data_IF_398891248808
#
_entry.id   IF_398891248808
#
_cell.length_a   1.000
_cell.length_b   1.000
_cell.length_c   1.000
_cell.angle_alpha   90.00
_cell.angle_beta   90.00
_cell.angle_gamma   90.00
#
_symmetry.space_group_name_H-M   'P 1'
#
loop_
_entity.id
_entity.type
_entity.pdbx_description
1 polymer ?
#
# COMPACT_ATOMS: atom_id res chain seq x y z
N UNK A 1 4.27 22.32 -16.63
CA UNK A 1 4.49 21.07 -15.57
C UNK A 1 4.94 20.06 -15.90
N UNK A 2 6.05 19.37 -15.22
CA UNK A 2 6.13 17.87 -15.73
C UNK A 2 4.92 17.11 -15.20
N UNK A 3 4.62 16.68 -16.23
CA UNK A 3 3.23 15.38 -15.85
C UNK A 3 3.91 14.28 -14.99
N UNK A 4 3.73 13.97 -14.06
CA UNK A 4 4.64 13.35 -12.64
C UNK A 4 4.11 11.44 -13.80
N UNK A 5 4.93 10.53 -13.48
CA UNK A 5 5.12 9.43 -14.52
C UNK A 5 4.05 8.22 -13.94
N UNK A 6 2.88 9.04 -12.75
CA UNK A 6 2.03 7.99 -12.64
C UNK A 6 1.04 6.98 -13.29
N UNK A 7 1.44 5.83 -13.06
CA UNK A 7 0.44 4.51 -13.91
C UNK A 7 0.17 3.97 -12.66
N UNK A 8 -1.04 2.96 -13.76
CA UNK A 8 -2.02 2.14 -12.88
C UNK A 8 -2.02 1.51 -11.77
N UNK A 9 -0.81 0.67 -11.27
CA UNK A 9 -0.14 0.38 -10.37
C UNK A 9 -0.47 1.68 -9.08
N UNK A 10 -0.23 2.80 -9.28
CA UNK A 10 0.46 3.69 -8.35
C UNK A 10 -1.00 4.18 -7.65
N UNK A 11 -0.50 4.41 -5.97
CA UNK A 11 -1.58 5.16 -5.51
C UNK A 11 -0.87 5.54 -4.44
N UNK A 12 -2.08 6.56 -3.13
CA UNK A 12 -1.37 6.80 -2.29
C UNK A 12 -2.30 6.24 -0.94
N UNK A 13 -1.06 5.98 0.48
CA UNK A 13 -1.83 5.29 1.49
C UNK A 13 -2.88 6.39 2.28
N UNK A 14 -3.39 6.81 1.63
CA UNK A 14 -4.77 7.55 1.92
C UNK A 14 -6.01 7.33 1.62
N UNK A 15 -6.82 7.50 2.56
CA UNK A 15 -8.27 6.82 2.46
C UNK A 15 -9.37 7.91 3.11
N UNK A 16 -10.74 7.39 2.99
CA UNK A 16 -12.15 8.06 3.92
C UNK A 16 -11.78 7.46 5.42
N UNK A 17 -11.36 8.14 6.40
CA UNK A 17 -11.39 7.99 7.57
C UNK A 17 -12.30 8.06 8.96
N UNK A 18 -12.87 7.12 9.56
CA UNK A 18 -13.89 7.00 10.74
C UNK A 18 -13.24 8.48 11.31
N UNK A 19 -14.10 9.20 11.76
CA UNK A 19 -14.06 10.33 12.67
C UNK A 19 -13.46 9.72 13.82
N UNK A 20 -12.16 10.95 14.10
CA UNK A 20 -10.96 10.53 15.43
C UNK A 20 -12.01 10.35 16.18
N UNK A 21 -12.49 10.90 17.29
CA UNK A 21 -13.37 10.39 18.47
C UNK A 21 -13.63 9.40 18.32
N UNK A 22 -14.60 8.71 17.51
CA UNK A 22 -14.77 6.86 17.30
C UNK A 22 -13.69 6.35 17.09
N UNK A 23 -12.40 6.34 16.88
CA UNK A 23 -11.29 5.57 16.83
C UNK A 23 -10.44 5.70 18.21
N UNK A 24 -10.82 6.86 18.85
CA UNK A 24 -10.09 6.99 20.03
C UNK A 24 -10.17 5.86 21.26
N UNK A 25 -9.10 4.99 21.98
CA UNK A 25 -8.95 4.35 22.84
C UNK A 25 -9.81 3.56 22.46
N UNK A 26 -10.01 2.62 21.41
CA UNK A 26 -10.56 1.62 20.69
C UNK A 26 -8.82 0.69 20.20
N UNK A 27 -8.86 -0.73 20.41
CA UNK A 27 -7.94 -1.52 20.04
C UNK A 27 -7.70 -1.60 18.10
N UNK A 28 -6.50 -2.13 17.68
CA UNK A 28 -6.43 -2.09 16.54
C UNK A 28 -7.77 -3.00 15.61
N UNK A 29 -8.26 -3.95 16.36
CA UNK A 29 -9.61 -4.60 15.51
C UNK A 29 -10.38 -3.89 15.70
N UNK A 30 -11.01 -2.92 16.50
CA UNK A 30 -12.23 -1.71 16.46
C UNK A 30 -11.60 -0.97 15.88
N UNK A 31 -10.58 -0.63 15.21
CA UNK A 31 -10.11 0.65 14.30
C UNK A 31 -10.02 -0.33 13.46
N UNK A 32 -9.54 -1.49 12.78
CA UNK A 32 -9.75 -1.85 11.45
C UNK A 32 -11.41 -1.90 11.12
N UNK A 33 -11.91 -2.53 11.68
CA UNK A 33 -13.71 -2.54 11.58
C UNK A 33 -14.40 -0.99 11.12
N UNK A 34 -14.12 -0.02 11.94
CA UNK A 34 -14.42 1.40 11.86
C UNK A 34 -13.87 1.92 10.58
N UNK A 35 -12.72 1.60 9.81
CA UNK A 35 -12.16 1.86 8.61
C UNK A 35 -13.23 1.09 7.79
N UNK A 36 -13.25 -0.18 7.70
CA UNK A 36 -13.76 -1.11 6.92
C UNK A 36 -15.31 -0.89 6.80
N UNK A 37 -15.68 -0.14 7.74
CA UNK A 37 -17.24 0.80 7.45
C UNK A 37 -17.47 2.63 7.15
N UNK A 38 -16.26 3.11 7.08
CA UNK A 38 -16.13 4.02 6.04
C UNK A 38 -15.47 4.11 4.73
N UNK A 39 -15.02 2.47 4.51
CA UNK A 39 -14.71 2.22 3.13
C UNK A 39 -15.43 2.23 2.05
N UNK A 40 -15.20 3.52 0.98
CA UNK A 40 -16.17 3.47 -0.16
C UNK A 40 -15.11 2.88 -1.24
N UNK A 41 -15.83 1.97 -1.87
CA UNK A 41 -15.28 1.14 -2.81
C UNK A 41 -14.91 1.90 -4.14
N UNK A 42 -13.58 2.05 -4.83
CA UNK A 42 -13.69 2.13 -6.14
C UNK A 42 -13.40 3.73 -5.84
N UNK A 43 -13.26 4.43 -4.61
CA UNK A 43 -12.84 6.06 -4.59
C UNK A 43 -11.28 6.55 -3.94
N UNK A 44 -11.21 7.73 -4.29
CA UNK A 44 -9.96 8.23 -3.95
C UNK A 44 -9.88 9.60 -3.03
N UNK A 45 -9.86 9.70 -1.68
CA UNK A 45 -9.94 11.36 -1.84
C UNK A 45 -8.98 11.82 -1.82
N UNK A 46 -8.84 12.51 -3.12
CA UNK A 46 -7.84 13.21 -3.94
C UNK A 46 -8.01 14.82 -3.40
N UNK A 47 -8.69 15.56 -2.14
CA UNK A 47 -8.70 16.64 -1.63
C UNK A 47 -7.33 16.10 -0.49
N UNK A 48 -7.31 15.31 0.06
CA UNK A 48 -5.96 14.58 0.99
C UNK A 48 -4.86 14.80 0.18
N UNK A 49 -4.74 15.11 -1.42
CA UNK A 49 -3.17 14.80 -1.44
C UNK A 49 -2.66 16.19 -1.19
N UNK A 50 -1.33 15.94 -1.31
CA UNK A 50 -0.55 17.25 -0.90
C UNK A 50 -0.46 17.89 -2.70
N UNK A 51 -0.14 19.33 -1.64
CA UNK A 51 -0.28 20.59 -2.97
C UNK A 51 0.31 20.15 -4.16
N UNK A 52 2.06 19.94 -3.75
CA UNK A 52 3.25 19.39 -4.56
C UNK A 52 3.29 18.08 -4.65
N UNK A 53 3.01 17.25 -5.10
CA UNK A 53 2.91 15.77 -5.45
C UNK A 53 4.98 15.87 -5.60
N UNK A 54 5.42 15.97 -6.15
CA UNK A 54 7.06 16.05 -6.72
C UNK A 54 7.66 16.10 -5.39
N UNK A 55 7.33 16.72 -4.41
CA UNK A 55 8.12 17.46 -3.50
C UNK A 55 7.62 16.47 -2.56
N UNK A 56 5.97 15.76 -2.21
CA UNK A 56 5.81 14.92 -1.45
C UNK A 56 6.50 13.26 -1.97
N UNK A 57 6.82 13.28 -3.11
CA UNK A 57 7.38 11.61 -3.66
C UNK A 57 9.20 12.05 -3.00
N UNK A 58 9.88 13.41 -3.45
CA UNK A 58 11.18 13.24 -2.63
C UNK A 58 10.72 13.05 -1.26
N UNK A 59 10.16 13.49 -0.66
CA UNK A 59 10.82 13.91 0.59
C UNK A 59 9.95 12.61 1.45
N UNK A 60 9.26 11.24 0.16
CA UNK A 60 8.67 10.28 1.22
C UNK A 60 10.02 9.35 1.78
N UNK A 61 9.13 8.95 3.02
CA UNK A 61 10.71 7.86 3.54
C UNK A 61 9.80 6.77 3.42
N UNK A 62 9.11 6.26 2.83
CA UNK A 62 8.00 5.14 2.89
C UNK A 62 7.48 4.92 1.49
N UNK A 63 7.19 3.68 1.03
CA UNK A 63 6.70 3.24 -0.24
C UNK A 63 6.27 1.88 0.50
N UNK A 64 4.96 1.99 0.16
CA UNK A 64 4.16 0.82 0.73
C UNK A 64 4.08 -0.17 -0.75
N UNK A 65 4.44 -1.50 -1.18
CA UNK A 65 4.53 -2.36 -2.09
C UNK A 65 3.98 -3.85 -2.05
N UNK A 66 2.73 -3.89 -2.89
CA UNK A 66 1.96 -4.98 -3.33
C UNK A 66 2.53 -5.96 -4.22
N UNK A 67 2.27 -7.39 -4.45
CA UNK A 67 2.53 -8.42 -5.23
C UNK A 67 1.94 -7.89 -6.66
N UNK A 68 0.81 -7.53 -6.99
CA UNK A 68 0.35 -7.45 -8.13
C UNK A 68 -1.57 -7.46 -7.78
N UNK A 69 -2.19 -6.57 -8.72
CA UNK A 69 -3.34 -5.72 -8.69
C UNK A 69 -4.51 -6.84 -8.33
N UNK A 70 -4.38 -8.27 -8.38
CA UNK A 70 -5.24 -8.94 -8.20
C UNK A 70 -6.33 -9.30 -9.19
N UNK A 71 -7.52 -9.42 -8.83
CA UNK A 71 -8.84 -9.79 -9.90
C UNK A 71 -9.42 -9.03 -9.21
N UNK A 72 -9.46 -7.91 -8.55
CA UNK A 72 -10.54 -7.08 -8.12
C UNK A 72 -10.11 -5.15 -8.83
N UNK A 73 -9.26 -5.04 -9.80
CA UNK A 73 -9.01 -4.11 -10.71
C UNK A 73 -10.59 -3.94 -11.42
N UNK A 74 -10.36 -2.98 -11.02
CA UNK A 74 -11.88 -2.32 -11.76
C UNK A 74 -11.36 -1.12 -13.23
N UNK A 75 -12.09 -1.07 -14.23
CA UNK A 75 -12.06 -0.15 -15.21
C UNK A 75 -11.64 1.64 -14.36
N UNK A 76 -10.47 2.52 -14.63
CA UNK A 76 -10.74 3.32 -14.42
C UNK A 76 -11.26 4.59 -14.77
N UNK A 77 -11.95 5.26 -14.77
CA UNK A 77 -12.49 6.46 -15.39
C UNK A 77 -11.30 7.38 -15.62
N UNK A 78 -11.32 8.10 -16.54
CA UNK A 78 -9.55 8.90 -17.18
C UNK A 78 -9.75 9.90 -16.65
N UNK A 79 -10.25 10.87 -15.59
CA UNK A 79 -10.40 11.79 -15.05
C UNK A 79 -9.95 11.12 -13.31
N UNK A 80 -10.13 10.56 -12.91
CA UNK A 80 -9.75 9.73 -12.01
C UNK A 80 -8.32 9.06 -11.67
N UNK A 81 -7.70 10.12 -11.00
CA UNK A 81 -5.85 9.50 -11.17
C UNK A 81 -5.30 8.36 -10.29
N UNK A 82 -6.55 8.01 -9.02
CA UNK A 82 -6.05 7.50 -8.43
C UNK A 82 -7.11 6.55 -7.50
N UNK A 83 -6.94 5.32 -7.55
CA UNK A 83 -7.80 4.39 -6.29
C UNK A 83 -7.53 4.15 -4.84
N UNK A 84 -8.37 3.90 -3.94
CA UNK A 84 -8.05 3.22 -2.78
C UNK A 84 -6.86 2.16 -2.70
N UNK A 85 -5.56 2.22 -3.61
CA UNK A 85 -5.44 1.34 -4.10
C UNK A 85 -6.00 -0.23 -5.07
N UNK A 86 -6.46 -1.03 -4.71
CA UNK A 86 -7.20 -1.99 -5.68
C UNK A 86 -8.46 -1.97 -5.62
N UNK A 87 -9.32 -0.89 -4.90
CA UNK A 87 -10.44 -0.93 -5.17
C UNK A 87 -11.91 -0.70 -4.75
N UNK A 88 -11.87 -2.47 -4.78
CA UNK A 88 -13.27 -2.83 -4.44
C UNK A 88 -12.44 -3.35 -2.88
N UNK A 89 -14.28 -3.03 -1.85
CA UNK A 89 -13.80 -4.01 -1.07
C UNK A 89 -13.60 -4.85 0.00
N UNK A 90 -13.65 -5.76 -1.31
CA UNK A 90 -13.20 -7.46 -1.29
C UNK A 90 -11.66 -7.36 -0.98
N UNK A 91 -10.83 -6.63 -1.74
CA UNK A 91 -9.77 -6.16 -1.65
C UNK A 91 -8.91 -6.15 -0.16
N UNK A 92 -9.91 -5.49 0.92
CA UNK A 92 -9.83 -5.82 2.53
C UNK A 92 -8.70 -3.98 2.45
N UNK A 93 -8.60 -3.24 1.77
CA UNK A 93 -7.25 -1.76 1.55
C UNK A 93 -7.85 -1.61 2.97
N UNK A 94 -8.92 -0.98 3.54
CA UNK A 94 -9.22 -0.76 4.83
C UNK A 94 -8.35 -1.01 5.61
N UNK A 95 -8.40 -2.28 5.79
CA UNK A 95 -7.47 -2.98 6.71
C UNK A 95 -5.71 -2.61 7.10
N UNK A 96 -5.18 -2.03 6.04
CA UNK A 96 -3.88 -1.49 5.52
C UNK A 96 -4.01 -0.02 6.05
N UNK A 97 -5.13 0.29 5.45
CA UNK A 97 -5.62 2.11 6.02
C UNK A 97 -5.76 1.91 7.48
N UNK A 98 -6.15 1.11 8.38
CA UNK A 98 -6.36 0.96 10.17
C UNK A 98 -4.51 0.90 10.30
N UNK A 99 -4.09 -0.07 9.81
CA UNK A 99 -2.74 -0.42 9.99
C UNK A 99 -2.03 0.87 10.07
N UNK A 100 -1.67 2.03 9.20
CA UNK A 100 -1.09 2.67 8.93
C UNK A 100 -1.39 4.37 9.41
N UNK A 101 -2.57 4.10 9.41
CA UNK A 101 -3.25 5.56 10.36
C UNK A 101 -2.61 5.85 11.19
N UNK A 102 -2.57 7.25 11.31
CA UNK A 102 -1.30 8.47 12.30
C UNK A 102 0.32 7.24 12.79
N UNK A 103 0.62 7.11 11.47
CA UNK A 103 1.97 6.38 11.69
C UNK A 103 2.44 7.65 10.59
N UNK A 104 4.14 7.68 10.30
CA UNK A 104 4.67 8.34 9.35
C UNK A 104 4.50 7.85 7.66
N UNK A 105 4.03 6.28 7.49
CA UNK A 105 3.41 5.88 6.57
C UNK A 105 1.96 6.34 5.87
N UNK A 106 1.28 6.93 6.68
CA UNK A 106 0.25 7.65 5.83
C UNK A 106 0.17 8.75 4.99
N UNK A 107 -0.11 8.61 4.00
CA UNK A 107 0.34 9.56 3.04
C UNK A 107 1.59 9.15 2.23
N UNK A 108 2.00 7.97 2.36
CA UNK A 108 3.16 7.55 1.51
C UNK A 108 2.70 7.01 -0.06
N UNK A 109 3.25 7.02 -0.81
CA UNK A 109 3.26 5.89 -2.38
C UNK A 109 2.74 4.70 -2.01
N UNK A 110 2.05 4.24 -2.58
CA UNK A 110 1.86 2.56 -2.89
C UNK A 110 1.53 2.30 -4.34
N UNK A 111 2.23 1.19 -4.71
CA UNK A 111 2.10 0.43 -5.89
C UNK A 111 2.33 -1.38 -5.80
N UNK A 112 2.54 -1.68 -6.96
CA UNK A 112 2.55 -3.00 -7.21
C UNK A 112 3.47 -3.21 -7.80
N UNK A 113 4.33 -4.41 -7.46
CA UNK A 113 5.52 -5.12 -7.93
C UNK A 113 5.17 -5.77 -9.19
N UNK A 114 3.99 -5.89 -9.90
CA UNK A 114 3.93 -6.70 -11.43
C UNK A 114 2.50 -6.02 -11.53
N UNK A 115 1.88 -5.38 -12.89
CA UNK A 115 1.09 -5.25 -13.52
C UNK A 115 -0.09 -6.77 -13.80
N UNK A 116 0.39 -7.56 -13.43
CA UNK A 116 -0.70 -8.82 -13.50
C UNK A 116 -1.87 -8.96 -13.36
N UNK A 117 -3.01 -9.13 -14.25
CA UNK A 117 -3.70 -9.23 -13.10
C UNK A 117 -4.44 -10.56 -12.61
N UNK A 118 -4.21 -11.09 -11.65
CA UNK A 118 -4.21 -12.91 -11.47
C UNK A 118 -4.94 -12.36 -9.80
N UNK A 119 -5.44 -13.47 -9.25
CA UNK A 119 -6.40 -13.47 -8.10
C UNK A 119 -5.21 -14.75 -7.43
N UNK A 120 -4.44 -15.23 -7.80
CA UNK A 120 -3.62 -16.38 -7.23
C UNK A 120 -2.15 -16.00 -7.38
N UNK A 121 -1.70 -15.29 -6.24
CA UNK A 121 0.27 -14.76 -5.66
C UNK A 121 0.98 -15.91 -6.49
N UNK A 122 0.21 -17.30 -6.58
CA UNK A 122 1.34 -18.14 -6.55
C UNK A 122 1.74 -18.30 -8.75
N UNK A 123 0.37 -17.57 -9.02
CA UNK A 123 1.27 -17.54 -10.31
C UNK A 123 1.51 -16.51 -10.73
N UNK A 124 1.83 -15.64 -10.37
CA UNK A 124 2.35 -14.63 -10.38
C UNK A 124 3.84 -14.71 -10.42
N UNK A 125 4.77 -14.37 -11.54
CA UNK A 125 5.80 -14.59 -11.64
C UNK A 125 6.76 -13.38 -11.30
N UNK A 126 7.71 -12.89 -10.21
CA UNK A 126 8.06 -11.76 -9.90
C UNK A 126 9.67 -12.57 -9.85
N UNK A 127 10.86 -11.47 -10.27
CA UNK A 127 12.31 -11.35 -10.14
C UNK A 127 12.70 -10.39 -10.36
N UNK A 128 13.81 -10.35 -10.48
CA UNK A 128 14.82 -9.27 -11.21
C UNK A 128 14.45 -8.13 -12.22
N UNK A 129 13.94 -8.71 -12.92
CA UNK A 129 13.52 -7.80 -14.41
C UNK A 129 11.81 -6.82 -13.30
N UNK A 130 11.50 -7.42 -12.75
CA UNK A 130 10.15 -6.90 -12.26
C UNK A 130 10.84 -5.63 -10.95
N UNK A 131 11.47 -6.16 -10.26
CA UNK A 131 12.11 -5.51 -9.38
C UNK A 131 13.29 -4.10 -10.27
N UNK A 132 13.75 -4.04 -11.40
CA UNK A 132 14.56 -3.11 -11.90
C UNK A 132 13.49 -1.95 -12.71
N UNK A 133 12.25 -2.70 -12.80
CA UNK A 133 10.90 -2.19 -13.39
C UNK A 133 10.42 -1.11 -12.21
N UNK A 134 10.42 -1.67 -11.24
CA UNK A 134 9.88 -0.81 -10.18
C UNK A 134 10.86 0.14 -9.29
N UNK A 135 11.88 -0.16 -9.57
CA UNK A 135 13.23 0.87 -8.88
C UNK A 135 13.61 1.78 -9.83
N UNK A 136 13.38 1.68 -11.19
CA UNK A 136 13.50 2.75 -12.69
C UNK A 136 12.26 2.93 -12.37
N UNK A 137 10.86 2.85 -12.06
CA UNK A 137 9.84 3.42 -11.99
C UNK A 137 9.73 4.66 -10.74
N UNK A 138 10.11 3.99 -9.78
CA UNK A 138 10.33 4.67 -8.40
C UNK A 138 11.17 6.22 -8.61
N UNK A 139 12.69 5.69 -9.14
CA UNK A 139 13.63 6.84 -9.58
C UNK A 139 12.67 8.14 -10.66
N UNK A 140 11.94 7.49 -11.52
CA UNK A 140 11.41 8.63 -12.55
C UNK A 140 10.42 9.45 -11.65
N UNK A 141 9.85 8.85 -10.79
CA UNK A 141 8.75 9.46 -9.69
C UNK A 141 9.39 10.59 -8.34
N UNK A 142 11.30 10.34 -8.53
CA UNK A 142 11.93 11.05 -7.93
C UNK A 142 12.11 10.90 -6.25
N UNK A 143 11.75 9.81 -6.10
CA UNK A 143 11.71 8.99 -4.67
C UNK A 143 13.20 8.77 -4.51
N UNK A 144 13.38 8.93 -2.61
CA UNK A 144 14.90 8.88 -2.84
C UNK A 144 15.29 7.44 -2.53
N UNK A 145 16.53 6.97 -3.00
CA UNK A 145 16.62 5.54 -2.92
C UNK A 145 16.74 5.29 -1.32
N UNK A 146 16.99 6.33 -0.62
CA UNK A 146 17.05 5.72 0.96
C UNK A 146 15.28 5.13 1.57
N UNK A 147 14.72 5.74 0.73
CA UNK A 147 13.12 5.06 1.24
C UNK A 147 12.97 4.24 1.50
N UNK A 148 12.02 3.64 2.07
CA UNK A 148 11.54 1.92 2.71
C UNK A 148 10.79 1.21 1.68
N UNK A 149 10.76 0.05 1.54
CA UNK A 149 9.83 -0.61 1.16
C UNK A 149 9.32 -1.14 2.41
N UNK A 150 7.87 -0.92 1.77
CA UNK A 150 6.94 -1.89 3.35
C UNK A 150 6.05 -3.00 2.24
N UNK A 151 6.80 -4.14 2.44
CA UNK A 151 6.16 -4.93 1.51
C UNK A 151 4.79 -5.78 1.93
N UNK A 152 4.34 -6.00 0.95
CA UNK A 152 2.88 -6.61 1.81
C UNK A 152 2.13 -8.17 1.19
N UNK A 153 3.03 -8.96 2.26
CA UNK A 153 3.07 -10.29 1.96
C UNK A 153 4.38 -10.57 1.70
N UNK A 154 4.27 -12.27 1.70
CA UNK A 154 5.85 -12.65 1.70
C UNK A 154 6.20 -13.12 0.35
N UNK A 155 5.44 -13.26 -0.92
CA UNK A 155 6.44 -12.69 -2.04
C UNK A 155 6.82 -11.64 -2.62
N UNK A 156 6.01 -10.63 -2.34
CA UNK A 156 7.11 -9.23 -2.82
C UNK A 156 8.27 -9.46 -1.94
N UNK A 157 8.07 -9.16 -0.57
CA UNK A 157 9.37 -9.23 0.45
C UNK A 157 10.24 -9.94 0.20
N UNK A 158 10.66 -12.03 -0.36
CA UNK A 158 11.14 -12.16 -0.68
C UNK A 158 11.72 -11.67 -2.05
N UNK A 159 11.00 -11.55 -2.80
CA UNK A 159 11.44 -11.16 -4.03
C UNK A 159 12.44 -9.48 -3.92
N UNK A 160 12.23 -8.89 -2.98
CA UNK A 160 12.49 -7.03 -3.22
C UNK A 160 13.80 -7.24 -2.19
N UNK A 161 13.37 -7.98 -1.19
CA UNK A 161 14.51 -8.43 -0.27
C UNK A 161 16.06 -8.50 -0.93
N UNK A 162 15.77 -9.50 -2.26
CA UNK A 162 16.91 -10.38 -3.07
C UNK A 162 17.25 -9.45 -4.08
N UNK A 163 16.35 -8.49 -4.66
CA UNK A 163 17.34 -7.64 -5.81
C UNK A 163 16.85 -6.22 -4.96
N UNK A 164 16.34 -5.37 -4.48
CA UNK A 164 16.21 -4.45 -4.27
C UNK A 164 17.15 -3.48 -3.77
N UNK A 165 17.18 -2.24 -3.84
CA UNK A 165 18.56 -1.74 -3.75
C UNK A 165 18.17 -0.72 -2.29
N UNK A 166 16.65 -0.94 -2.26
CA UNK A 166 16.07 -0.12 -0.88
C UNK A 166 16.40 -1.09 0.14
N UNK A 167 15.87 -0.19 1.56
CA UNK A 167 15.83 -1.48 2.65
C UNK A 167 14.40 -2.00 2.56
N UNK A 168 14.15 -3.49 2.60
CA UNK A 168 12.90 -3.38 2.84
C UNK A 168 12.54 -4.32 4.41
N UNK A 169 10.93 -3.72 4.00
CA UNK A 169 10.05 -4.84 5.20
C UNK A 169 9.15 -5.26 4.82
N UNK A 170 8.69 -6.07 6.03
CA UNK A 170 7.68 -7.07 5.66
C UNK A 170 6.47 -6.73 7.02
N UNK A 171 5.04 -6.41 6.14
CA UNK A 171 3.89 -6.93 6.61
C UNK A 171 2.85 -8.10 6.07
N UNK A 172 1.87 -7.95 7.00
CA UNK A 172 1.06 -9.41 6.43
C UNK A 172 0.17 -8.64 5.44
N UNK A 173 0.26 -9.65 4.37
CA UNK A 173 -0.87 -9.48 3.42
C UNK A 173 -2.07 -9.31 3.78
N UNK A 174 -2.67 -8.52 3.83
CA UNK A 174 -4.00 -7.19 4.05
C UNK A 174 -5.68 -7.96 3.40
N UNK A 175 -5.27 -9.04 2.67
CA UNK A 175 -6.56 -9.68 1.61
C UNK A 175 -7.28 -10.84 2.33
N UNK A 176 -8.06 -10.91 2.37
CA UNK A 176 -9.78 -11.62 2.76
C UNK A 176 -8.94 -12.87 3.57
N UNK A 177 -8.45 -13.42 2.02
CA UNK A 177 -7.84 -14.72 2.06
C UNK A 177 -6.70 -15.03 3.18
N UNK A 178 -6.00 -14.20 3.78
CA UNK A 178 -5.10 -14.21 5.12
C UNK A 178 -5.59 -13.84 6.11
N UNK A 179 -6.73 -13.50 6.13
CA UNK A 179 -7.87 -13.61 8.03
C UNK A 179 -7.73 -14.83 8.55
N UNK A 180 -7.23 -14.73 9.56
CA UNK A 180 -7.44 -15.72 11.01
C UNK A 180 -5.92 -16.25 11.73
N UNK A 181 -6.37 -17.03 12.39
CA UNK A 181 -5.41 -17.48 13.42
C UNK A 181 -3.86 -18.21 12.82
N UNK A 182 -2.98 -17.90 13.17
CA UNK A 182 -1.23 -18.49 12.42
C UNK A 182 -0.71 -17.42 11.93
N UNK A 183 0.61 -17.87 12.08
CA UNK A 183 1.99 -17.03 11.74
C UNK A 183 1.76 -16.84 10.21
N UNK A 184 2.34 -15.65 9.67
CA UNK A 184 1.83 -14.78 8.44
C UNK A 184 0.48 -14.50 8.19
N UNK A 185 -0.89 -14.86 9.20
CA UNK A 185 -2.32 -14.26 8.55
C UNK A 185 -2.34 -12.57 9.16
N UNK A 186 -3.22 -12.03 8.91
CA UNK A 186 -3.37 -11.16 9.00
C UNK A 186 -4.57 -11.14 10.45
N UNK A 187 -3.79 -9.90 11.14
CA UNK A 187 -3.92 -9.57 12.32
C UNK A 187 -3.97 -7.61 12.95
N UNK A 188 -4.66 -7.37 12.91
CA UNK A 188 -4.92 -5.97 13.09
C UNK A 188 -3.26 -5.30 13.95
N UNK A 189 -3.74 -5.82 15.45
CA UNK A 189 -2.38 -5.66 16.49
C UNK A 189 -1.21 -5.86 15.41
N UNK A 190 -1.10 -7.12 15.02
CA UNK A 190 -0.15 -7.89 14.80
C UNK A 190 0.52 -6.62 12.85
N UNK A 191 -0.30 -6.28 12.44
CA UNK A 191 0.18 -5.11 11.31
C UNK A 191 0.20 -4.05 11.52
N UNK A 192 0.27 -3.94 12.54
CA UNK A 192 0.05 -2.15 13.17
C UNK A 192 1.36 -1.89 13.75
N UNK A 193 1.88 -2.84 14.65
CA UNK A 193 3.01 -3.33 15.15
C UNK A 193 4.01 -3.81 13.97
N UNK A 194 3.98 -4.23 12.74
CA UNK A 194 5.13 -4.52 11.99
C UNK A 194 5.15 -2.84 11.36
N UNK A 195 3.88 -2.78 10.66
CA UNK A 195 4.70 -1.04 10.30
C UNK A 195 5.00 -0.10 11.31
N UNK A 196 5.06 -0.28 12.71
CA UNK A 196 5.43 0.92 13.25
C UNK A 196 7.21 0.33 13.49
N UNK A 197 7.03 -1.26 13.61
CA UNK A 197 8.98 -1.78 13.57
C UNK A 197 9.62 -1.13 11.90
N UNK A 198 9.02 -1.05 11.07
CA UNK A 198 9.12 -0.01 9.46
C UNK A 198 10.12 1.12 9.70
N UNK A 199 8.82 1.77 10.54
CA UNK A 199 9.08 2.89 11.16
C UNK A 199 10.04 3.47 11.49
N UNK A 200 10.75 2.79 12.63
CA UNK A 200 11.72 2.30 13.61
C UNK A 200 13.22 2.30 13.22
N UNK A 201 12.79 1.35 12.60
CA UNK A 201 14.64 0.72 12.31
C UNK A 201 14.65 0.95 10.72
#
# INVERSE_FOLDING_TARGET
>A
MLKLPFNELDSWALWNTPADDEIRGKDAKAVEALFGEAYQENHFPSEQLPSDLKEALASTKYVLVGLNLGNAAVERESDVPFLNFHGAKKSMDYRMAAAVYGTEVWGALMTDLDGTIESDSRKVKVGQLQVAALEQHLTELGVSKDAKLITMGKAAYETLSKYSQHPVFKVAHYSGANSGAGQGRWQADSAKAAVLAAVAG
#
